data_IF_094055182673
#
_entry.id   IF_094055182673
#
_cell.length_a   1.000
_cell.length_b   1.000
_cell.length_c   1.000
_cell.angle_alpha   90.00
_cell.angle_beta   90.00
_cell.angle_gamma   90.00
#
_symmetry.space_group_name_H-M   'P 1'
#
loop_
_entity.id
_entity.type
_entity.pdbx_description
1 polymer ?
#
# COMPACT_ATOMS: atom_id res chain seq x y z
N UNK A 1 9.70 22.48 -14.67
CA UNK A 1 10.31 21.46 -15.01
C UNK A 1 9.88 19.97 -15.28
N UNK A 2 9.43 19.73 -16.15
CA UNK A 2 8.64 18.58 -16.67
C UNK A 2 9.59 17.60 -16.21
N UNK A 3 9.03 16.59 -14.61
CA UNK A 3 9.61 15.62 -14.04
C UNK A 3 9.49 14.06 -15.32
N UNK A 4 10.41 13.29 -15.84
CA UNK A 4 10.41 12.79 -16.96
C UNK A 4 9.19 11.95 -15.78
N UNK A 5 8.44 10.98 -17.25
CA UNK A 5 7.53 9.95 -16.86
C UNK A 5 8.26 8.60 -15.86
N UNK A 6 9.26 8.46 -15.55
CA UNK A 6 9.65 7.82 -15.29
C UNK A 6 10.22 7.85 -14.00
N UNK A 7 9.94 8.92 -13.34
CA UNK A 7 10.82 9.45 -12.14
C UNK A 7 9.08 9.38 -11.28
N UNK A 8 8.00 9.44 -11.83
CA UNK A 8 6.88 9.62 -11.30
C UNK A 8 6.18 8.53 -10.75
N UNK A 9 6.29 7.29 -11.96
CA UNK A 9 6.27 6.04 -11.70
C UNK A 9 7.23 5.22 -10.25
N UNK A 10 8.32 5.70 -10.56
CA UNK A 10 9.37 5.32 -9.39
C UNK A 10 8.95 6.05 -8.03
N UNK A 11 8.38 7.31 -7.99
CA UNK A 11 7.79 7.85 -6.77
C UNK A 11 6.77 6.90 -6.27
N UNK A 12 5.74 6.80 -7.23
CA UNK A 12 4.28 5.87 -6.95
C UNK A 12 4.68 4.51 -6.61
N UNK A 13 5.19 3.77 -6.71
CA UNK A 13 5.79 2.65 -6.20
C UNK A 13 6.67 2.80 -5.23
N UNK A 14 7.44 3.52 -4.67
CA UNK A 14 7.93 4.11 -3.27
C UNK A 14 6.96 4.44 -2.52
N UNK A 15 5.76 5.15 -2.86
CA UNK A 15 4.56 5.49 -1.55
C UNK A 15 4.08 4.34 -1.60
N UNK A 16 3.65 3.40 -2.76
CA UNK A 16 3.17 2.32 -1.68
C UNK A 16 3.80 1.18 -1.28
N UNK A 17 4.86 0.80 -1.68
CA UNK A 17 5.45 0.10 -0.71
C UNK A 17 6.42 0.51 0.45
N UNK A 18 6.30 1.62 0.56
CA UNK A 18 6.38 2.40 2.17
C UNK A 18 5.84 1.87 2.65
N UNK A 19 4.36 1.67 2.74
CA UNK A 19 3.26 1.38 3.29
C UNK A 19 3.70 -0.30 3.56
N UNK A 20 3.60 -0.86 3.08
CA UNK A 20 3.84 -2.24 3.47
C UNK A 20 4.79 -2.71 3.98
N UNK A 21 6.08 -1.99 3.87
CA UNK A 21 7.74 -2.06 4.77
C UNK A 21 7.14 -1.23 6.22
N UNK A 22 6.09 -0.23 6.24
CA UNK A 22 5.51 0.08 7.37
C UNK A 22 5.14 -0.97 8.10
N UNK A 23 4.13 -1.79 7.83
CA UNK A 23 3.45 -2.88 8.49
C UNK A 23 4.33 -3.72 8.58
N UNK A 24 4.79 -4.28 7.21
CA UNK A 24 5.93 -5.57 8.08
C UNK A 24 6.64 -4.86 8.65
N UNK A 25 7.11 -3.83 9.49
CA UNK A 25 7.70 -3.25 10.45
C UNK A 25 7.11 -3.75 11.74
N UNK A 26 5.68 -3.24 11.72
CA UNK A 26 4.77 -3.40 12.58
C UNK A 26 4.72 -4.35 13.17
N UNK A 27 4.45 -5.43 12.58
CA UNK A 27 4.24 -6.68 12.55
C UNK A 27 5.75 -7.34 13.29
N UNK A 28 6.53 -7.07 12.77
CA UNK A 28 7.71 -7.28 13.40
C UNK A 28 8.04 -7.08 14.73
N UNK A 29 7.46 -6.00 15.09
CA UNK A 29 8.19 -5.27 16.37
C UNK A 29 7.02 -5.70 17.50
N UNK A 30 5.92 -6.13 16.73
CA UNK A 30 4.68 -6.43 17.77
C UNK A 30 3.51 -7.37 16.48
N UNK A 31 3.75 -8.80 16.92
CA UNK A 31 3.32 -9.70 16.42
C UNK A 31 1.72 -9.31 16.58
N UNK A 32 0.58 -10.17 15.77
CA UNK A 32 -0.80 -9.82 16.08
C UNK A 32 -1.25 -8.72 16.28
N UNK A 33 -0.59 -7.42 16.51
CA UNK A 33 -1.05 -5.83 15.68
C UNK A 33 -1.90 -6.00 15.41
N UNK A 34 -2.18 -6.29 13.66
CA UNK A 34 -3.46 -6.47 12.91
C UNK A 34 -3.65 -8.25 12.52
N UNK A 35 -4.62 -8.30 12.50
CA UNK A 35 -5.28 -9.79 12.15
C UNK A 35 -4.86 -9.91 11.12
N UNK A 36 -4.27 -11.01 10.39
CA UNK A 36 -4.37 -11.11 8.95
C UNK A 36 -5.72 -10.90 8.45
N UNK A 37 -6.55 -11.11 8.42
CA UNK A 37 -7.97 -11.08 7.70
C UNK A 37 -8.44 -9.65 7.63
N UNK A 38 -7.72 -8.72 8.15
CA UNK A 38 -7.57 -7.10 8.34
C UNK A 38 -6.65 -6.86 7.57
N UNK A 39 -5.90 -7.23 6.89
CA UNK A 39 -4.87 -6.43 6.81
C UNK A 39 -5.00 -5.95 5.03
N UNK A 40 -6.01 -6.52 4.12
CA UNK A 40 -7.13 -6.03 3.23
C UNK A 40 -7.47 -4.75 3.38
N UNK A 41 -8.07 -4.20 4.78
CA UNK A 41 -8.61 -3.58 4.52
C UNK A 41 -7.94 -2.27 5.08
N UNK A 42 -6.90 -2.72 6.18
CA UNK A 42 -5.07 -1.55 6.18
C UNK A 42 -5.24 -1.21 4.94
N UNK A 43 -4.79 -1.94 3.69
CA UNK A 43 -4.40 -1.33 2.57
C UNK A 43 -5.19 -0.55 1.93
N UNK A 44 -6.37 -0.45 2.20
CA UNK A 44 -7.69 0.35 1.38
C UNK A 44 -7.43 1.49 2.44
N UNK A 45 -7.66 1.66 3.52
CA UNK A 45 -7.04 2.78 4.05
C UNK A 45 -5.94 3.40 4.23
N UNK A 46 -5.14 3.20 3.21
CA UNK A 46 -3.79 3.46 3.09
C UNK A 46 -3.70 4.11 1.46
N UNK A 47 -5.00 3.87 0.88
CA UNK A 47 -4.80 3.81 -0.64
C UNK A 47 -5.91 5.50 -0.80
N UNK A 48 -6.92 5.00 0.47
CA UNK A 48 -7.47 6.16 0.43
C UNK A 48 -6.48 7.46 0.50
N UNK A 49 -5.61 7.53 1.60
CA UNK A 49 -4.49 7.95 2.17
C UNK A 49 -4.31 8.76 1.06
N UNK A 50 -3.50 7.77 0.04
CA UNK A 50 -2.76 8.60 -1.26
C UNK A 50 -3.56 8.80 -2.06
N UNK A 51 -5.22 8.68 -2.29
CA UNK A 51 -5.48 9.14 -3.28
C UNK A 51 -5.63 10.82 -3.00
N UNK A 52 -5.87 11.05 -1.41
CA UNK A 52 -6.22 12.43 -0.88
C UNK A 52 -4.72 13.38 -0.94
N UNK A 53 -3.65 12.51 -1.10
CA UNK A 53 -2.30 13.03 -1.13
C UNK A 53 -2.27 12.92 -3.49
N UNK A 54 -2.79 12.80 -4.18
CA UNK A 54 -3.08 12.73 -5.25
C UNK A 54 -2.07 11.55 -5.75
N UNK A 55 -1.84 10.78 -4.98
CA UNK A 55 -0.67 9.49 -5.14
C UNK A 55 -1.70 8.55 -6.29
N UNK A 56 -2.44 8.64 -7.06
CA UNK A 56 -3.06 7.62 -8.01
C UNK A 56 -2.57 6.40 -8.26
N UNK A 57 -1.63 6.43 -8.27
CA UNK A 57 -0.59 5.47 -8.84
C UNK A 57 -0.34 4.64 -7.64
N UNK A 58 -0.24 5.01 -6.47
CA UNK A 58 0.37 4.05 -5.43
C UNK A 58 -1.27 3.85 -4.92
N UNK A 59 -2.06 4.58 -4.65
CA UNK A 59 -3.66 4.22 -4.45
C UNK A 59 -3.75 2.89 -5.69
N UNK A 60 -3.48 2.65 -6.85
CA UNK A 60 -4.19 1.77 -7.82
C UNK A 60 -3.51 0.70 -7.41
N UNK A 61 -1.88 0.59 -7.05
CA UNK A 61 -1.08 -0.49 -6.46
C UNK A 61 -2.01 -1.28 -4.81
N UNK A 62 -2.15 -0.32 -4.09
CA UNK A 62 -2.88 -0.84 -2.84
C UNK A 62 -4.08 -1.50 -2.59
N UNK A 63 -4.47 -0.82 -3.71
CA UNK A 63 -6.13 -1.50 -4.14
C UNK A 63 -5.84 -3.43 -4.91
N UNK A 64 -4.51 -2.98 -5.81
CA UNK A 64 -4.36 -4.48 -6.11
C UNK A 64 -4.09 -5.16 -5.46
N UNK A 65 -3.20 -5.00 -4.22
CA UNK A 65 -2.51 -6.20 -3.36
C UNK A 65 -3.55 -6.32 -2.31
N UNK A 66 -4.00 -5.46 -1.72
CA UNK A 66 -5.81 -5.47 -0.86
C UNK A 66 -6.36 -6.84 -1.76
N UNK A 67 -6.58 -6.87 -3.25
CA UNK A 67 -7.28 -7.59 -3.93
C UNK A 67 -6.59 -8.86 -4.15
N UNK A 68 -5.93 -9.41 -4.48
CA UNK A 68 -4.45 -9.95 -3.75
C UNK A 68 -4.42 -10.81 -2.52
N UNK A 69 -4.61 -10.16 -1.47
CA UNK A 69 -4.44 -10.75 -0.09
C UNK A 69 -6.11 -11.56 0.36
N UNK A 70 -6.71 -10.87 0.24
CA UNK A 70 -8.31 -11.45 -0.01
C UNK A 70 -8.53 -12.83 -0.27
N UNK A 71 -8.12 -13.22 -2.44
CA UNK A 71 -7.80 -13.79 -2.92
C UNK A 71 -6.79 -14.97 -2.36
N UNK A 72 -6.19 -14.92 -1.16
CA UNK A 72 -4.94 -15.75 -0.57
C UNK A 72 -5.66 -16.63 0.49
N UNK A 73 -6.66 -15.78 1.39
CA UNK A 73 -7.48 -16.62 1.92
C UNK A 73 -8.35 -17.71 1.63
N UNK A 74 -8.53 -17.70 -0.05
CA UNK A 74 -9.86 -19.23 -1.00
C UNK A 74 -8.87 -20.34 -0.75
#
# INVERSE_FOLDING_TARGET
MSETPRSEEVEQIEAAARVVLGLLRLQTLQPDTVPLMDLPFVLLAAAEERHRQGDYGAERMLCDWADMLRDWEG
#
